data_IF_193419837471
#
_entry.id   IF_193419837471
#
_cell.length_a   1.000
_cell.length_b   1.000
_cell.length_c   1.000
_cell.angle_alpha   90.00
_cell.angle_beta   90.00
_cell.angle_gamma   90.00
#
_symmetry.space_group_name_H-M   'P 1'
#
loop_
_entity.id
_entity.type
_entity.pdbx_description
1 polymer ?
#
# COMPACT_ATOMS: atom_id res chain seq x y z
N UNK A 1 -13.46 13.53 -21.12
CA UNK A 1 -13.31 12.78 -19.99
C UNK A 1 -11.76 12.27 -19.24
N UNK A 2 -10.61 12.33 -19.99
CA UNK A 2 -9.37 12.62 -19.50
C UNK A 2 -9.18 13.69 -18.24
N UNK A 3 -9.91 14.72 -18.98
CA UNK A 3 -9.18 16.26 -18.35
C UNK A 3 -10.76 15.76 -16.56
N UNK A 4 -11.77 15.53 -17.07
CA UNK A 4 -12.76 15.04 -15.50
C UNK A 4 -12.30 14.06 -14.46
N UNK A 5 -11.69 13.36 -15.00
CA UNK A 5 -10.89 12.61 -13.82
C UNK A 5 -9.99 12.81 -13.31
N UNK A 6 -9.15 13.25 -13.72
CA UNK A 6 -7.98 14.16 -13.24
C UNK A 6 -8.34 14.94 -12.23
N UNK A 7 -9.42 16.24 -12.57
CA UNK A 7 -9.67 17.06 -11.87
C UNK A 7 -10.52 16.61 -10.51
N UNK A 8 -11.41 15.20 -10.47
CA UNK A 8 -11.82 14.82 -9.87
C UNK A 8 -10.62 14.16 -8.67
N UNK A 9 -10.05 13.99 -8.78
CA UNK A 9 -9.08 13.26 -8.35
C UNK A 9 -8.20 13.83 -7.79
N UNK A 10 -7.70 15.06 -8.47
CA UNK A 10 -7.29 16.31 -7.89
C UNK A 10 -8.05 17.09 -6.14
N UNK A 11 -9.25 17.30 -7.05
CA UNK A 11 -10.31 18.10 -5.80
C UNK A 11 -10.62 17.16 -4.48
N UNK A 12 -10.27 15.50 -5.01
CA UNK A 12 -10.06 14.64 -3.86
C UNK A 12 -9.62 14.50 -2.75
N UNK A 13 -8.07 14.91 -3.51
CA UNK A 13 -6.69 15.00 -3.18
C UNK A 13 -7.01 16.72 -2.31
N UNK A 14 -7.58 17.38 -3.06
CA UNK A 14 -7.25 18.58 -1.77
C UNK A 14 -8.35 18.63 -0.60
N UNK A 15 -9.26 17.83 -0.97
CA UNK A 15 -10.20 17.31 0.21
C UNK A 15 -9.56 16.83 1.62
N UNK A 16 -8.50 15.93 1.54
CA UNK A 16 -8.00 15.27 2.22
C UNK A 16 -6.56 15.43 2.90
N UNK A 17 -6.31 16.42 2.32
CA UNK A 17 -4.50 17.21 3.00
C UNK A 17 -4.70 18.64 3.01
N UNK A 18 -6.29 19.64 2.94
CA UNK A 18 -6.40 20.55 2.71
C UNK A 18 -5.70 21.59 1.47
N UNK A 19 -5.88 22.69 1.68
CA UNK A 19 -5.70 23.33 -0.09
C UNK A 19 -4.37 24.45 0.61
N UNK A 20 -3.56 24.20 0.63
CA UNK A 20 -1.99 25.16 1.01
C UNK A 20 -2.41 26.63 -0.36
N UNK A 21 -3.14 27.36 0.85
CA UNK A 21 -3.26 28.80 0.08
C UNK A 21 -2.05 29.41 0.73
N UNK A 22 -1.24 29.94 -0.73
CA UNK A 22 -0.03 30.94 -0.51
C UNK A 22 -0.29 32.10 0.13
N UNK A 23 0.80 32.24 0.65
CA UNK A 23 0.90 33.21 2.14
C UNK A 23 -0.17 34.66 2.09
N UNK A 24 -1.16 33.98 3.00
CA UNK A 24 -2.32 35.61 3.33
C UNK A 24 -3.52 35.95 3.08
N UNK A 25 -3.59 34.54 3.36
CA UNK A 25 -5.64 33.88 3.64
C UNK A 25 -5.48 32.88 4.48
N UNK A 26 -6.46 32.81 5.21
CA UNK A 26 -6.67 31.46 6.11
C UNK A 26 -6.30 30.28 5.29
N UNK A 27 -5.56 29.30 6.27
CA UNK A 27 -5.95 27.94 6.33
C UNK A 27 -7.12 27.44 6.52
N UNK A 28 -7.46 27.08 5.23
CA UNK A 28 -8.73 25.94 5.06
C UNK A 28 -8.37 24.36 5.48
N UNK A 29 -7.64 24.05 6.62
CA UNK A 29 -7.48 23.22 7.31
C UNK A 29 -8.35 21.68 6.94
N UNK A 30 -7.92 20.76 6.26
CA UNK A 30 -8.75 19.63 6.14
C UNK A 30 -10.07 19.08 7.24
N UNK A 31 -10.99 19.31 7.06
CA UNK A 31 -12.44 19.24 7.96
C UNK A 31 -12.10 17.50 8.10
N UNK A 32 -12.02 16.66 9.76
CA UNK A 32 -11.93 15.34 9.83
C UNK A 32 -13.01 15.02 9.29
N UNK A 33 -14.24 15.41 9.71
CA UNK A 33 -15.58 15.04 9.57
C UNK A 33 -16.04 15.23 7.42
N UNK A 34 -15.37 15.83 6.84
CA UNK A 34 -15.01 15.48 5.52
C UNK A 34 -14.96 14.96 4.93
N UNK A 35 -13.42 14.65 5.48
CA UNK A 35 -12.67 13.49 5.12
C UNK A 35 -12.82 12.12 5.36
N UNK A 36 -13.68 11.83 6.74
CA UNK A 36 -14.58 10.65 7.14
C UNK A 36 -15.65 9.96 6.22
N UNK A 37 -16.55 11.35 6.08
CA UNK A 37 -17.42 10.95 4.88
C UNK A 37 -16.95 10.81 3.84
N UNK A 38 -16.09 11.15 2.98
CA UNK A 38 -16.00 10.94 1.56
C UNK A 38 -14.79 9.48 1.76
N UNK A 39 -14.07 9.08 2.88
CA UNK A 39 -13.66 8.05 2.96
C UNK A 39 -14.45 6.35 2.63
N UNK A 40 -15.74 7.15 3.80
CA UNK A 40 -16.78 5.85 3.59
C UNK A 40 -17.48 5.35 2.27
N UNK A 41 -17.63 6.74 1.75
CA UNK A 41 -18.21 6.88 0.31
C UNK A 41 -17.49 5.85 -0.97
N UNK A 42 -16.15 6.64 -0.53
CA UNK A 42 -15.23 5.78 -1.56
C UNK A 42 -14.82 4.47 -1.12
N UNK A 43 -14.83 3.57 0.10
CA UNK A 43 -15.12 2.55 0.44
C UNK A 43 -16.22 1.67 -0.21
N UNK A 44 -17.61 2.19 0.27
CA UNK A 44 -18.67 2.09 0.31
C UNK A 44 -18.78 1.52 -1.28
N UNK A 45 -18.38 2.72 -2.49
CA UNK A 45 -18.23 2.27 -3.74
C UNK A 45 -17.27 1.20 -4.45
N UNK A 46 -16.17 0.60 -3.64
CA UNK A 46 -15.40 0.26 -4.05
C UNK A 46 -13.92 1.29 -5.26
N UNK A 47 -14.51 2.02 -5.08
CA UNK A 47 -13.77 3.02 -6.22
C UNK A 47 -12.24 3.07 -6.04
N UNK A 48 -11.46 3.32 -4.76
CA UNK A 48 -10.21 3.48 -4.69
C UNK A 48 -9.32 2.16 -4.96
N UNK A 49 -9.63 0.99 -4.74
CA UNK A 49 -9.38 -0.47 -5.37
C UNK A 49 -9.00 -0.49 -6.90
N UNK A 50 -10.17 0.02 -7.04
CA UNK A 50 -10.65 -0.06 -8.79
C UNK A 50 -9.90 0.94 -9.28
N UNK A 51 -9.05 2.01 -8.93
CA UNK A 51 -8.63 3.08 -9.49
C UNK A 51 -6.99 2.27 -9.40
N UNK A 52 -6.70 1.96 -8.21
CA UNK A 52 -5.39 1.02 -8.08
C UNK A 52 -5.02 -0.38 -9.20
N UNK A 53 -6.52 -1.02 -9.40
CA UNK A 53 -6.15 -1.45 -10.40
C UNK A 53 -6.45 -1.55 -11.49
N UNK A 54 -6.74 -0.64 -12.03
CA UNK A 54 -6.31 -0.18 -13.72
C UNK A 54 -5.69 1.28 -13.77
N UNK A 55 -4.88 1.15 -12.83
CA UNK A 55 -3.68 2.33 -13.10
C UNK A 55 -2.98 2.81 -14.40
N UNK A 56 -2.99 1.61 -14.84
CA UNK A 56 -2.03 1.87 -15.98
C UNK A 56 -2.84 2.60 -17.27
N UNK A 57 -4.35 1.97 -17.33
CA UNK A 57 -5.11 2.88 -18.09
C UNK A 57 -5.43 4.64 -17.35
N UNK A 58 -5.12 5.09 -16.81
CA UNK A 58 -5.11 6.03 -15.91
C UNK A 58 -4.67 7.18 -16.61
N UNK A 59 -4.76 8.70 -16.82
CA UNK A 59 -3.85 9.56 -17.19
C UNK A 59 -2.82 9.92 -16.35
N UNK A 60 -0.95 9.96 -17.17
CA UNK A 60 -0.17 10.22 -15.78
C UNK A 60 -0.65 11.15 -14.60
N UNK A 61 -0.92 12.21 -14.72
CA UNK A 61 -1.02 13.51 -13.36
C UNK A 61 -2.45 12.31 -12.43
N UNK A 62 -3.53 11.56 -13.30
CA UNK A 62 -4.32 10.83 -12.57
C UNK A 62 -3.50 10.01 -11.70
N UNK A 63 -2.83 9.11 -12.23
CA UNK A 63 -1.67 7.90 -11.53
C UNK A 63 -1.53 8.73 -10.58
N UNK A 64 -0.40 10.01 -9.94
CA UNK A 64 -0.28 10.59 -9.41
C UNK A 64 -1.16 10.73 -7.94
N UNK A 65 -2.27 11.37 -8.14
CA UNK A 65 -3.14 11.46 -7.62
C UNK A 65 -4.05 10.71 -6.39
N UNK A 66 -4.33 9.10 -7.40
CA UNK A 66 -4.46 8.07 -7.10
C UNK A 66 -3.48 7.45 -5.77
N UNK A 67 -2.00 7.73 -6.16
CA UNK A 67 -1.41 7.55 -5.43
C UNK A 67 -1.16 7.92 -3.73
N UNK A 68 -1.29 9.16 -3.97
CA UNK A 68 -1.26 10.04 -3.07
C UNK A 68 -2.41 9.90 -2.00
N UNK A 69 -3.50 9.75 -2.73
CA UNK A 69 -4.89 9.41 -1.72
C UNK A 69 -5.09 8.06 -1.24
N UNK A 70 -4.46 7.32 -1.65
CA UNK A 70 -4.15 5.73 -1.53
C UNK A 70 -3.00 6.22 -0.16
N UNK A 71 -1.86 6.70 -0.29
CA UNK A 71 -1.08 6.53 0.79
C UNK A 71 -1.95 7.40 2.11
N UNK A 72 -2.50 8.77 1.88
CA UNK A 72 -3.03 9.16 2.93
C UNK A 72 -3.98 8.10 3.60
N UNK A 73 -5.14 7.61 2.95
CA UNK A 73 -6.24 6.18 3.27
C UNK A 73 -5.30 5.56 3.86
N UNK A 74 -4.52 4.80 3.69
CA UNK A 74 -3.53 3.78 4.47
C UNK A 74 -3.07 4.24 5.98
N UNK A 75 -1.77 5.53 5.58
CA UNK A 75 -2.03 6.10 6.76
C UNK A 75 -2.28 6.58 8.01
N UNK A 76 -3.62 7.08 7.59
CA UNK A 76 -4.47 7.19 9.29
C UNK A 76 -5.71 6.35 8.87
N UNK A 77 -6.02 5.48 8.42
CA UNK A 77 -6.52 4.08 8.47
C UNK A 77 -8.02 4.79 8.72
N UNK A 78 -8.40 5.99 7.31
CA UNK A 78 -9.34 6.59 6.94
C UNK A 78 -10.61 5.54 7.10
N UNK A 79 -11.70 5.23 8.08
CA UNK A 79 -12.94 4.75 8.04
C UNK A 79 -12.20 3.12 7.87
N UNK A 80 -11.30 2.64 8.49
CA UNK A 80 -11.46 1.43 8.55
C UNK A 80 -10.55 0.76 7.25
N UNK A 81 -9.59 2.14 6.36
CA UNK A 81 -9.23 1.55 5.44
C UNK A 81 -8.20 -0.07 5.61
N UNK A 82 -7.01 0.10 6.19
CA UNK A 82 -6.50 -0.92 6.56
C UNK A 82 -7.08 -2.23 6.46
N UNK A 83 -8.21 -2.57 7.07
CA UNK A 83 -8.91 -3.83 7.51
C UNK A 83 -9.72 -3.87 6.06
N UNK A 84 -9.87 -3.06 5.57
CA UNK A 84 -10.99 -3.02 4.37
C UNK A 84 -9.86 -3.72 2.93
N UNK A 85 -8.53 -3.29 3.19
CA UNK A 85 -7.63 -3.67 1.99
C UNK A 85 -6.91 -4.98 2.52
N UNK A 86 -6.52 -5.37 4.09
CA UNK A 86 -6.29 -6.72 4.38
C UNK A 86 -7.16 -7.86 3.71
N UNK A 87 -8.63 -7.21 3.50
CA UNK A 87 -9.49 -8.26 2.82
C UNK A 87 -9.80 -8.37 1.53
N UNK A 88 -8.97 -7.87 0.63
CA UNK A 88 -8.93 -7.46 -0.75
C UNK A 88 -7.30 -8.13 -1.37
N UNK A 89 -6.86 -8.99 -1.07
CA UNK A 89 -4.88 -8.94 -1.36
C UNK A 89 -4.88 -9.07 -2.75
N UNK A 90 -5.42 -9.07 -3.64
CA UNK A 90 -5.72 -8.80 -5.23
C UNK A 90 -5.32 -7.31 -5.15
N UNK A 91 -5.70 -5.99 -4.68
CA UNK A 91 -4.80 -5.35 -4.49
C UNK A 91 -3.38 -5.17 -4.48
N UNK A 92 -2.71 -6.01 -3.71
CA UNK A 92 -1.04 -6.16 -3.13
C UNK A 92 -0.65 -6.80 -4.66
N UNK A 93 -1.50 -7.59 -4.65
CA UNK A 93 -0.83 -8.82 -5.87
C UNK A 93 -0.80 -7.15 -7.14
N UNK A 94 -1.34 -6.59 -7.12
CA UNK A 94 -1.62 -5.76 -8.41
C UNK A 94 -0.58 -4.67 -8.52
N UNK A 95 -0.26 -4.43 -7.01
CA UNK A 95 0.95 -3.00 -6.35
C UNK A 95 2.40 -3.89 -6.89
N UNK A 96 2.69 -5.30 -6.74
CA UNK A 96 3.52 -5.54 -7.11
C UNK A 96 3.78 -5.82 -8.62
N UNK A 97 2.80 -6.58 -9.18
CA UNK A 97 2.80 -6.62 -10.87
C UNK A 97 3.35 -5.55 -11.43
N UNK A 98 2.75 -4.19 -11.07
CA UNK A 98 2.75 -2.60 -11.30
C UNK A 98 4.31 -2.60 -11.36
N UNK A 99 5.46 -3.45 -10.70
CA UNK A 99 6.57 -3.24 -11.03
C UNK A 99 7.55 -3.27 -12.77
N UNK A 100 6.57 -4.65 -13.14
CA UNK A 100 6.77 -4.61 -14.43
C UNK A 100 6.61 -3.71 -15.59
N UNK A 101 5.58 -2.58 -15.06
CA UNK A 101 4.57 -1.78 -15.70
C UNK A 101 6.00 -0.52 -15.84
N UNK A 102 6.81 -0.45 -16.67
CA UNK A 102 7.47 0.98 -16.39
C UNK A 102 6.96 2.42 -15.93
N UNK A 103 5.35 2.45 -16.68
CA UNK A 103 4.78 3.90 -16.80
C UNK A 103 4.03 3.82 -15.22
N UNK A 104 3.93 2.73 -14.52
CA UNK A 104 3.47 2.88 -13.03
C UNK A 104 4.16 2.28 -11.78
N UNK A 105 5.34 2.01 -12.05
CA UNK A 105 6.09 1.11 -11.47
C UNK A 105 6.12 2.35 -10.01
N UNK A 106 6.82 3.70 -10.44
CA UNK A 106 7.10 4.19 -9.33
C UNK A 106 5.62 4.75 -8.36
N UNK A 107 4.46 5.00 -9.33
CA UNK A 107 3.54 4.89 -8.31
C UNK A 107 3.19 4.05 -7.62
N UNK A 108 2.82 2.78 -7.81
CA UNK A 108 2.64 1.12 -7.22
C UNK A 108 4.23 0.97 -6.21
N UNK A 109 5.26 1.61 -6.64
CA UNK A 109 6.15 1.20 -5.28
C UNK A 109 5.89 2.40 -4.12
N UNK A 110 5.76 3.58 -4.42
CA UNK A 110 5.18 4.76 -3.30
C UNK A 110 4.27 4.38 -2.45
N UNK A 111 2.67 3.48 -3.45
CA UNK A 111 1.73 2.95 -2.42
C UNK A 111 2.20 1.62 -1.78
N UNK A 112 3.31 0.78 -2.46
CA UNK A 112 3.23 -0.53 -1.70
C UNK A 112 4.51 -0.24 -0.19
N UNK A 113 5.19 0.59 -0.58
CA UNK A 113 6.16 0.87 0.77
C UNK A 113 5.63 1.04 1.80
N UNK A 114 4.09 1.56 2.24
CA UNK A 114 3.21 2.28 3.09
C UNK A 114 3.13 1.34 4.61
N UNK A 115 4.10 1.13 5.45
CA UNK A 115 4.32 0.78 6.92
C UNK A 115 3.18 -0.32 7.23
N UNK A 116 1.89 0.20 7.30
CA UNK A 116 1.02 -0.38 6.87
C UNK A 116 0.05 -1.67 5.82
N UNK A 117 0.95 -1.56 5.28
CA UNK A 117 0.62 -2.47 3.87
C UNK A 117 1.63 -3.40 4.09
N UNK A 118 2.94 -3.32 4.71
CA UNK A 118 3.94 -4.24 5.03
C UNK A 118 2.96 -5.30 6.54
N UNK A 119 2.47 -4.43 7.33
CA UNK A 119 1.60 -5.44 8.22
C UNK A 119 0.98 -6.05 7.63
N UNK A 120 -0.31 -5.72 6.97
CA UNK A 120 -0.86 -6.50 6.12
C UNK A 120 0.01 -7.87 5.86
N UNK A 121 1.01 -7.32 4.72
CA UNK A 121 1.74 -8.47 4.04
C UNK A 121 2.13 -9.96 5.36
N UNK A 122 2.72 -9.00 6.70
CA UNK A 122 2.74 -10.49 7.37
C UNK A 122 1.96 -10.87 8.28
N UNK A 123 0.36 -10.41 8.08
CA UNK A 123 -0.61 -10.72 8.65
C UNK A 123 -1.07 -12.11 7.45
N UNK A 124 -0.52 -11.47 6.26
CA UNK A 124 -1.55 -12.56 5.16
C UNK A 124 -0.28 -13.40 4.76
N UNK A 125 0.87 -13.69 5.35
CA UNK A 125 1.61 -14.91 5.88
C UNK A 125 1.13 -15.80 6.78
N UNK A 126 0.16 -15.46 8.08
CA UNK A 126 -0.15 -16.47 8.74
C UNK A 126 -1.37 -16.69 8.16
N UNK A 127 -1.81 -16.47 7.03
CA UNK A 127 -3.41 -17.11 6.37
C UNK A 127 -3.47 -18.72 6.40
N UNK A 128 -4.44 -18.91 6.37
CA UNK A 128 -4.98 -20.45 6.24
C UNK A 128 -4.97 -21.04 4.69
N UNK A 129 -4.90 -20.61 3.87
CA UNK A 129 -4.88 -20.29 2.35
C UNK A 129 -3.42 -20.44 2.15
N UNK A 130 -2.39 -21.59 1.36
CA UNK A 130 -1.24 -21.56 0.99
C UNK A 130 -1.08 -20.82 -0.14
N UNK A 131 -1.28 -20.16 -0.84
CA UNK A 131 -1.67 -19.46 -2.06
C UNK A 131 -1.59 -18.11 -1.48
N UNK A 132 -2.26 -17.79 -0.67
CA UNK A 132 -2.33 -16.77 -0.01
C UNK A 132 -0.87 -16.22 0.26
N UNK A 133 -0.86 -17.09 1.25
CA UNK A 133 0.45 -17.02 1.72
C UNK A 133 1.94 -16.79 1.18
N UNK A 134 1.67 -17.46 -0.06
CA UNK A 134 2.79 -17.59 -1.03
C UNK A 134 2.91 -16.31 -1.47
N UNK A 135 1.59 -15.80 -2.17
CA UNK A 135 1.74 -14.47 -2.73
C UNK A 135 2.22 -13.17 -1.42
N UNK A 136 1.67 -13.17 -0.32
CA UNK A 136 1.88 -12.52 0.47
C UNK A 136 3.63 -12.51 0.73
N UNK A 137 4.10 -13.54 0.33
CA UNK A 137 5.63 -14.54 0.90
C UNK A 137 6.27 -12.96 -0.18
N UNK A 138 6.34 -12.91 -1.57
CA UNK A 138 6.49 -12.42 -2.96
C UNK A 138 6.52 -11.02 -2.54
N UNK A 139 5.39 -10.62 -2.20
CA UNK A 139 4.57 -9.03 -1.65
C UNK A 139 5.78 -8.55 -0.53
N UNK A 140 6.05 -9.49 0.68
CA UNK A 140 6.65 -9.21 1.44
C UNK A 140 8.44 -9.21 0.86
N UNK A 141 9.11 -9.92 0.57
CA UNK A 141 10.40 -9.80 -0.42
C UNK A 141 11.24 -8.57 -0.66
N UNK A 142 9.62 -7.94 -1.67
CA UNK A 142 9.81 -6.37 -1.75
C UNK A 142 10.34 -5.31 -0.89
N UNK A 143 9.19 -5.51 -0.09
CA UNK A 143 9.54 -4.78 1.58
C UNK A 143 11.05 -5.03 1.95
N UNK A 144 11.63 -6.10 1.85
CA UNK A 144 13.01 -6.62 2.48
C UNK A 144 13.91 -6.22 1.74
N UNK A 145 13.66 -6.48 0.15
CA UNK A 145 14.82 -5.75 -0.88
C UNK A 145 14.99 -4.61 -1.16
N UNK A 146 13.99 -3.84 -0.56
CA UNK A 146 14.14 -2.42 -0.42
C UNK A 146 15.03 -2.07 0.08
N UNK A 147 16.52 -0.99 -1.03
CA UNK A 147 17.90 -0.54 -0.11
C UNK A 147 17.31 1.04 0.36
N UNK A 148 16.28 1.44 0.37
CA UNK A 148 15.85 2.65 0.60
C UNK A 148 14.55 2.51 1.71
N UNK A 149 14.59 1.59 2.47
CA UNK A 149 13.34 1.45 3.37
C UNK A 149 13.04 2.44 4.25
N UNK A 150 11.61 2.81 4.02
CA UNK A 150 11.11 4.28 5.50
C UNK A 150 11.72 3.49 6.83
N UNK A 151 12.22 4.67 7.57
CA UNK A 151 12.25 4.29 8.84
C UNK A 151 11.09 3.23 9.55
N UNK A 152 9.77 3.60 9.80
CA UNK A 152 8.97 2.83 9.97
C UNK A 152 8.94 1.15 9.37
N UNK A 153 9.19 1.15 8.21
CA UNK A 153 9.08 -0.39 8.09
C UNK A 153 10.50 -1.40 8.01
N UNK A 154 11.79 -0.25 8.65
CA UNK A 154 12.96 -0.97 9.21
C UNK A 154 12.56 -1.27 10.61
N UNK A 155 11.67 -0.45 11.27
CA UNK A 155 11.37 -0.95 12.85
C UNK A 155 10.21 -1.40 12.84
N UNK A 156 9.80 -1.50 12.30
CA UNK A 156 8.48 -2.96 12.00
C UNK A 156 9.69 -4.39 11.98
N UNK A 157 10.21 -4.49 11.04
CA UNK A 157 11.26 -5.75 10.76
C UNK A 157 11.93 -5.92 12.02
N UNK A 158 13.14 -5.04 12.71
CA UNK A 158 13.96 -4.74 13.56
C UNK A 158 13.01 -5.51 14.74
N UNK A 159 11.41 -4.15 15.11
CA UNK A 159 11.08 -5.21 16.25
C UNK A 159 10.52 -6.74 16.48
N UNK A 160 10.29 -7.27 14.77
CA UNK A 160 9.90 -8.51 14.68
C UNK A 160 11.02 -9.88 14.03
N UNK A 161 12.34 -8.76 14.39
CA UNK A 161 13.52 -9.85 13.54
C UNK A 161 13.34 -11.38 14.13
N UNK A 162 13.32 -11.40 15.82
CA UNK A 162 13.95 -13.23 15.92
C UNK A 162 12.23 -14.19 15.55
N UNK A 163 11.00 -13.57 15.68
CA UNK A 163 9.93 -14.20 15.41
C UNK A 163 9.75 -14.44 14.16
N UNK A 164 10.17 -13.39 12.96
CA UNK A 164 10.63 -13.43 11.43
C UNK A 164 10.87 -14.59 10.81
N UNK A 165 12.36 -14.67 11.29
CA UNK A 165 13.68 -15.48 11.33
C UNK A 165 12.96 -17.12 11.67
N UNK A 166 12.46 -17.04 12.94
CA UNK A 166 11.94 -18.46 13.12
C UNK A 166 10.94 -18.65 12.28
N UNK A 167 9.97 -17.92 11.94
CA UNK A 167 8.71 -18.24 10.87
C UNK A 167 9.29 -18.80 9.60
N UNK A 168 10.05 -18.10 9.19
CA UNK A 168 10.63 -18.46 7.75
C UNK A 168 11.84 -19.52 7.37
N UNK A 169 12.07 -19.91 8.82
CA UNK A 169 12.75 -21.09 8.51
C UNK A 169 12.43 -21.97 8.39
N UNK A 170 11.14 -21.52 8.74
CA UNK A 170 9.96 -23.00 8.50
C UNK A 170 8.86 -23.07 7.61
N UNK A 171 8.87 -21.82 6.77
CA UNK A 171 7.67 -21.79 6.11
C UNK A 171 7.82 -22.04 4.48
N UNK A 172 6.27 -23.14 4.59
CA UNK A 172 6.59 -24.17 3.34
C UNK A 172 7.41 -24.90 2.93
N UNK A 173 8.25 -25.52 3.80
CA UNK A 173 9.32 -26.36 3.70
C UNK A 173 8.28 -28.10 3.24
N UNK A 174 7.20 -28.26 3.37
CA UNK A 174 6.59 -29.58 3.22
C UNK A 174 6.52 -30.00 1.72
N UNK A 175 7.07 -29.31 0.80
CA UNK A 175 6.88 -29.63 0.03
C UNK A 175 7.93 -29.66 -1.46
N UNK A 176 9.07 -30.48 -0.94
CA UNK A 176 10.43 -30.47 -1.44
C UNK A 176 10.98 -29.53 -2.68
N UNK A 177 10.07 -27.89 -2.46
CA UNK A 177 10.95 -27.08 -2.90
C UNK A 177 12.22 -26.60 -2.15
N UNK A 178 13.06 -25.58 -2.29
CA UNK A 178 14.24 -25.07 -1.76
C UNK A 178 13.63 -24.07 -0.43
N UNK A 179 14.49 -24.30 0.49
CA UNK A 179 14.13 -23.38 1.50
C UNK A 179 14.27 -21.97 0.90
N UNK A 180 13.01 -21.17 0.85
CA UNK A 180 12.73 -19.91 0.78
C UNK A 180 13.48 -18.68 2.14
N UNK A 181 14.78 -19.12 2.14
CA UNK A 181 15.66 -18.23 2.69
C UNK A 181 15.89 -16.65 2.77
N UNK A 182 14.93 -16.15 3.01
CA UNK A 182 15.53 -14.63 3.50
C UNK A 182 16.21 -14.31 4.68
N UNK A 183 17.70 -14.61 4.53
CA UNK A 183 18.66 -14.37 5.31
C UNK A 183 18.76 -12.92 6.55
N UNK A 184 19.02 -13.54 7.44
CA UNK A 184 18.67 -12.36 8.11
C UNK A 184 19.85 -11.17 8.40
N UNK A 185 20.15 -10.86 7.52
CA UNK A 185 21.06 -10.02 6.87
C UNK A 185 19.86 -8.92 5.79
N UNK A 186 19.87 -9.76 5.36
CA UNK A 186 18.84 -8.85 4.15
C UNK A 186 17.19 -8.20 5.03
N UNK A 187 16.74 -9.58 6.25
CA UNK A 187 15.55 -9.00 6.74
C UNK A 187 16.32 -7.39 7.53
N UNK A 188 17.54 -6.54 7.93
CA UNK A 188 17.57 -5.82 8.39
C UNK A 188 18.86 -4.91 7.93
N UNK A 189 18.87 -5.18 6.80
CA UNK A 189 19.65 -4.23 5.58
C UNK A 189 19.37 -3.42 4.74
#
# INVERSE_FOLDING_TARGET
VVDIVTKRLYQIKVMLYGEVVDMGQGQEESSPQKCAQLASLLIADNTLPRLVLNLADLPFEARKHVAQIYNNFIRRDLSGFVAYIERQPQIMSALVRGYENADIALNCGTMLRERDNLKIMMNLLRDTSANIQFEAFHVFKVFVANPKKPNEVTQILLNNKDKLVAYLEKFQNEKGAPPQMIDRVTLVG
#
